data_IF_018695689853
#
_entry.id   IF_018695689853
#
_cell.length_a   1.000
_cell.length_b   1.000
_cell.length_c   1.000
_cell.angle_alpha   90.00
_cell.angle_beta   90.00
_cell.angle_gamma   90.00
#
_symmetry.space_group_name_H-M   'P 1'
#
loop_
_entity.id
_entity.type
_entity.pdbx_description
1 polymer ?
#
# COMPACT_ATOMS: atom_id res chain seq x y z
N UNK A 1 -41.14 51.60 -61.53
CA UNK A 1 -41.44 51.80 -60.54
C UNK A 1 -41.70 50.54 -60.02
N UNK A 2 -41.37 49.67 -60.78
CA UNK A 2 -42.62 47.95 -60.66
C UNK A 2 -42.00 47.26 -60.39
N UNK A 3 -42.34 46.21 -59.44
CA UNK A 3 -41.56 44.49 -58.26
C UNK A 3 -40.98 44.87 -57.45
N UNK A 4 -40.24 46.49 -57.24
CA UNK A 4 -40.01 46.60 -55.95
C UNK A 4 -41.03 46.62 -54.83
N UNK A 5 -41.99 47.45 -54.89
CA UNK A 5 -42.98 47.69 -53.87
C UNK A 5 -44.04 46.57 -53.66
N UNK A 6 -44.11 45.34 -54.42
CA UNK A 6 -44.42 44.17 -54.15
C UNK A 6 -44.23 43.18 -53.55
N UNK A 7 -42.36 43.26 -53.51
CA UNK A 7 -41.87 41.84 -52.64
C UNK A 7 -41.73 42.49 -50.83
N UNK A 8 -41.76 43.99 -50.73
CA UNK A 8 -41.67 44.43 -49.88
C UNK A 8 -43.04 44.05 -48.78
N UNK A 9 -44.25 43.91 -49.36
CA UNK A 9 -45.58 43.52 -48.93
C UNK A 9 -45.79 42.38 -49.25
N UNK A 10 -44.64 41.14 -49.24
CA UNK A 10 -45.13 39.83 -49.27
C UNK A 10 -44.38 39.35 -47.97
N UNK A 11 -43.28 40.41 -47.18
CA UNK A 11 -41.99 39.62 -46.36
C UNK A 11 -42.33 41.05 -45.32
N UNK A 12 -43.40 41.11 -45.09
CA UNK A 12 -43.85 42.28 -43.54
C UNK A 12 -44.74 41.25 -43.07
N UNK A 13 -43.75 41.09 -42.18
CA UNK A 13 -44.52 39.60 -40.90
C UNK A 13 -45.40 40.24 -40.74
N UNK A 14 -46.62 39.99 -40.68
CA UNK A 14 -47.54 40.48 -40.01
C UNK A 14 -47.33 40.19 -38.19
N UNK A 15 -46.45 40.95 -37.68
CA UNK A 15 -46.63 40.52 -36.00
C UNK A 15 -48.00 40.42 -35.50
N UNK A 16 -48.98 40.62 -35.54
CA UNK A 16 -50.72 40.81 -34.99
C UNK A 16 -50.79 39.37 -35.44
N UNK A 17 -50.25 38.21 -35.83
CA UNK A 17 -50.84 36.77 -36.54
C UNK A 17 -49.97 35.60 -35.40
N UNK A 18 -48.43 36.40 -35.16
CA UNK A 18 -47.77 35.11 -34.15
C UNK A 18 -47.65 35.76 -32.64
N UNK A 19 -48.06 36.52 -32.40
CA UNK A 19 -48.71 36.77 -30.86
C UNK A 19 -49.99 36.25 -30.65
N UNK A 20 -50.96 36.28 -31.14
CA UNK A 20 -52.35 35.48 -31.11
C UNK A 20 -52.43 34.06 -30.91
N UNK A 21 -51.27 33.50 -31.24
CA UNK A 21 -51.49 31.87 -30.55
C UNK A 21 -50.48 31.50 -29.20
N UNK A 22 -49.77 31.98 -28.67
CA UNK A 22 -48.78 32.04 -27.21
C UNK A 22 -49.28 32.60 -26.24
N UNK A 23 -50.62 33.74 -26.29
CA UNK A 23 -50.98 34.45 -25.34
C UNK A 23 -52.48 34.08 -25.05
N UNK A 24 -52.99 32.89 -24.94
CA UNK A 24 -54.37 32.64 -23.87
C UNK A 24 -53.61 32.20 -22.51
N UNK A 25 -53.68 33.24 -21.26
CA UNK A 25 -53.95 32.59 -20.25
C UNK A 25 -54.45 31.67 -19.62
N UNK A 26 -54.47 30.83 -19.95
CA UNK A 26 -55.13 29.26 -19.68
C UNK A 26 -55.48 29.76 -17.92
N UNK A 27 -56.48 30.37 -17.31
CA UNK A 27 -56.58 30.55 -15.75
C UNK A 27 -56.54 28.84 -14.96
N UNK A 28 -56.42 28.28 -15.60
CA UNK A 28 -55.72 26.50 -14.90
C UNK A 28 -54.00 26.76 -15.17
N UNK A 29 -53.37 27.49 -15.95
CA UNK A 29 -51.92 26.90 -16.16
C UNK A 29 -51.29 28.02 -15.25
N UNK A 30 -51.90 28.85 -14.46
CA UNK A 30 -51.26 29.93 -13.69
C UNK A 30 -51.11 29.22 -12.33
N UNK A 31 -52.54 28.33 -11.99
CA UNK A 31 -52.11 27.78 -11.16
C UNK A 31 -51.59 26.61 -11.19
N UNK A 32 -51.24 25.88 -12.07
CA UNK A 32 -49.77 24.52 -12.35
C UNK A 32 -48.96 25.54 -11.74
N UNK A 33 -48.56 25.96 -12.68
CA UNK A 33 -47.11 26.68 -12.29
C UNK A 33 -46.76 26.95 -10.62
N UNK A 34 -47.99 28.22 -10.03
CA UNK A 34 -47.72 28.47 -9.08
C UNK A 34 -47.51 27.46 -7.77
N UNK A 35 -48.64 26.07 -8.26
CA UNK A 35 -48.35 24.97 -7.40
C UNK A 35 -47.06 23.99 -7.59
N UNK A 36 -46.60 24.42 -8.54
CA UNK A 36 -45.37 23.29 -9.16
C UNK A 36 -43.92 24.23 -8.18
N UNK A 37 -44.40 25.68 -8.19
CA UNK A 37 -42.73 26.51 -7.64
C UNK A 37 -43.31 26.44 -6.15
N UNK A 38 -44.39 26.18 -5.72
CA UNK A 38 -44.64 25.70 -4.10
C UNK A 38 -44.10 24.80 -3.93
N UNK A 39 -44.22 23.60 -4.94
CA UNK A 39 -44.04 22.09 -4.56
C UNK A 39 -42.11 22.40 -3.97
N UNK A 40 -42.10 22.76 -5.32
CA UNK A 40 -40.13 23.26 -5.17
C UNK A 40 -39.23 23.76 -4.32
N UNK A 41 -40.51 24.73 -3.89
CA UNK A 41 -39.94 25.71 -2.82
C UNK A 41 -40.51 24.89 -1.03
N UNK A 42 -40.91 24.14 -1.26
CA UNK A 42 -41.47 22.82 -0.11
C UNK A 42 -40.13 21.80 0.12
N UNK A 43 -39.80 21.57 -0.81
CA UNK A 43 -38.89 20.50 -1.39
C UNK A 43 -37.72 20.56 -0.86
N UNK A 44 -37.41 22.27 -0.93
CA UNK A 44 -36.10 22.74 -0.69
C UNK A 44 -35.94 23.20 0.91
N UNK A 45 -37.04 23.31 1.10
CA UNK A 45 -37.67 24.01 2.66
C UNK A 45 -37.50 22.81 3.41
N UNK A 46 -37.91 21.36 2.85
CA UNK A 46 -37.68 20.56 4.05
C UNK A 46 -36.69 19.36 4.13
N UNK A 47 -35.99 19.92 2.81
CA UNK A 47 -34.49 19.26 2.22
C UNK A 47 -33.40 19.42 3.44
N UNK A 48 -33.27 20.21 4.75
CA UNK A 48 -32.70 20.46 5.01
C UNK A 48 -33.24 20.42 6.96
N UNK A 49 -34.01 19.88 6.83
CA UNK A 49 -34.81 19.28 8.18
C UNK A 49 -34.47 17.63 7.94
N UNK A 50 -33.88 17.13 7.02
CA UNK A 50 -33.97 15.46 6.83
C UNK A 50 -32.29 15.73 6.87
N UNK A 51 -31.96 15.46 8.03
CA UNK A 51 -30.61 15.44 8.53
C UNK A 51 -29.78 14.57 7.49
N UNK A 52 -30.02 14.28 6.10
CA UNK A 52 -29.16 13.23 5.01
C UNK A 52 -27.99 14.19 4.77
N UNK A 53 -27.18 14.88 5.25
CA UNK A 53 -25.77 14.43 5.27
C UNK A 53 -25.69 13.43 5.18
N UNK A 54 -25.22 12.07 3.81
CA UNK A 54 -24.61 10.72 5.02
C UNK A 54 -23.47 11.37 5.68
N UNK A 55 -23.50 11.32 6.40
CA UNK A 55 -21.74 11.57 7.25
C UNK A 55 -22.00 9.86 7.08
N UNK A 56 -21.05 9.32 6.44
CA UNK A 56 -20.40 8.33 6.25
C UNK A 56 -19.77 7.79 7.51
N UNK A 57 -20.62 7.15 8.42
CA UNK A 57 -19.76 7.16 9.60
C UNK A 57 -19.21 5.65 9.63
N UNK A 58 -17.92 6.31 9.08
CA UNK A 58 -16.45 5.39 9.23
C UNK A 58 -16.62 4.69 10.84
N UNK A 59 -16.38 3.55 10.99
CA UNK A 59 -16.23 2.95 12.67
C UNK A 59 -14.63 3.37 12.48
N UNK A 60 -13.85 2.97 12.11
CA UNK A 60 -12.30 3.03 12.23
C UNK A 60 -11.67 3.16 10.91
N UNK A 61 -10.35 3.82 11.33
CA UNK A 61 -9.34 3.94 10.13
C UNK A 61 -8.28 3.02 10.56
N UNK A 62 -7.99 2.21 9.65
CA UNK A 62 -6.47 1.85 9.24
C UNK A 62 -5.45 1.75 8.55
N UNK A 63 -4.32 2.51 9.24
CA UNK A 63 -2.97 2.59 8.69
C UNK A 63 -2.19 1.41 8.21
N UNK A 64 -2.11 0.97 6.82
CA UNK A 64 -1.05 0.18 6.74
C UNK A 64 -0.04 0.49 6.57
N UNK A 65 0.96 0.27 6.79
CA UNK A 65 2.69 0.02 6.19
C UNK A 65 3.48 -0.75 6.23
N UNK A 66 3.43 -0.77 4.91
CA UNK A 66 4.73 -1.75 3.87
C UNK A 66 5.39 -1.28 3.45
N UNK A 67 5.06 0.19 2.59
CA UNK A 67 5.68 0.34 1.48
C UNK A 67 4.72 -0.12 0.18
N UNK A 68 4.10 0.37 -0.22
CA UNK A 68 3.75 1.37 -0.34
C UNK A 68 2.90 1.09 1.42
N UNK A 69 2.46 2.94 1.20
CA UNK A 69 1.74 3.11 2.79
C UNK A 69 0.03 3.73 2.10
N UNK A 70 -0.75 3.24 3.17
CA UNK A 70 -2.48 3.52 2.80
C UNK A 70 -3.18 3.89 4.45
N UNK A 71 -3.85 4.91 4.08
CA UNK A 71 -5.41 4.72 5.24
C UNK A 71 -6.33 4.23 5.01
N UNK A 72 -7.12 3.08 5.32
CA UNK A 72 -8.55 2.42 4.76
C UNK A 72 -9.28 3.01 5.95
N UNK A 73 -10.62 3.61 5.25
CA UNK A 73 -11.81 3.75 6.15
C UNK A 73 -12.39 2.92 6.25
N UNK A 74 -12.94 2.01 7.29
CA UNK A 74 -14.23 0.79 7.13
C UNK A 74 -15.48 1.61 8.14
N UNK A 75 -16.46 1.08 7.63
CA UNK A 75 -18.42 1.12 7.91
C UNK A 75 -18.26 0.10 9.26
N UNK A 76 -19.35 0.18 10.02
CA UNK A 76 -19.80 -0.61 10.89
C UNK A 76 -19.65 -2.51 10.60
N UNK A 77 -20.04 -2.45 9.30
CA UNK A 77 -19.77 -3.58 8.77
C UNK A 77 -18.39 -4.26 8.01
N UNK A 78 -17.80 -2.88 8.19
CA UNK A 78 -16.38 -3.38 8.02
C UNK A 78 -15.83 -3.27 6.74
N UNK A 79 -16.85 -2.63 5.56
CA UNK A 79 -16.41 -2.38 4.03
C UNK A 79 -15.97 -1.28 4.27
N UNK A 80 -14.87 -1.23 3.15
CA UNK A 80 -13.91 -0.33 2.60
C UNK A 80 -14.71 1.01 2.48
N UNK A 81 -14.79 2.32 3.17
CA UNK A 81 -15.44 3.64 2.76
C UNK A 81 -14.40 4.21 1.66
N UNK A 82 -13.70 4.15 1.80
CA UNK A 82 -12.37 5.01 1.58
C UNK A 82 -11.04 4.63 1.64
N UNK A 83 -9.86 4.86 0.90
CA UNK A 83 -8.47 4.47 0.94
C UNK A 83 -7.71 6.09 0.51
N UNK A 84 -6.86 6.41 1.51
CA UNK A 84 -6.03 7.56 1.12
C UNK A 84 -5.01 6.87 1.24
N UNK A 85 -3.86 7.54 -0.08
CA UNK A 85 -2.49 7.18 -0.46
C UNK A 85 -1.97 7.90 0.93
N UNK A 86 -0.55 7.44 1.05
CA UNK A 86 0.56 8.64 2.06
C UNK A 86 1.52 8.33 1.97
N UNK A 87 2.20 7.39 0.58
CA UNK A 87 3.41 8.24 0.21
C UNK A 87 3.53 8.02 -1.60
N UNK A 88 4.46 8.41 -2.17
CA UNK A 88 4.05 8.23 -3.54
C UNK A 88 4.64 6.85 -4.04
N UNK A 89 4.66 5.82 -3.42
CA UNK A 89 4.98 4.45 -3.85
C UNK A 89 3.43 3.98 -3.98
N UNK A 90 2.36 4.61 -3.11
CA UNK A 90 1.17 4.22 -2.84
C UNK A 90 0.11 4.55 -4.36
N UNK A 91 1.03 5.85 -5.12
CA UNK A 91 0.32 6.60 -6.11
C UNK A 91 -0.14 5.88 -7.43
N UNK A 92 0.40 4.83 -8.00
CA UNK A 92 0.09 3.62 -8.87
C UNK A 92 -1.19 2.91 -8.57
N UNK A 93 -1.59 2.50 -7.10
CA UNK A 93 -2.68 1.84 -6.62
C UNK A 93 -4.05 2.47 -7.24
N UNK A 94 -4.88 1.23 -7.69
CA UNK A 94 -5.83 1.87 -8.44
C UNK A 94 -7.23 1.92 -6.90
N UNK A 95 -7.27 2.54 -6.11
CA UNK A 95 -8.41 2.23 -5.41
C UNK A 95 -9.57 2.26 -5.50
N UNK A 96 -10.24 2.22 -6.82
CA UNK A 96 -11.81 2.48 -6.95
C UNK A 96 -12.86 1.02 -6.85
N UNK A 97 -11.69 0.22 -7.28
CA UNK A 97 -11.92 -1.55 -7.34
C UNK A 97 -12.71 -1.91 -6.16
N UNK A 98 -12.34 -1.41 -5.24
CA UNK A 98 -11.68 -1.81 -3.32
C UNK A 98 -12.99 -1.20 -2.97
N UNK A 99 -13.48 0.26 -3.22
CA UNK A 99 -14.56 0.51 -2.43
C UNK A 99 -15.95 -0.70 -2.45
N UNK A 100 -16.35 -0.19 -1.23
CA UNK A 100 -17.77 -1.13 -0.51
C UNK A 100 -17.06 -2.66 -0.58
N UNK A 101 -15.54 -3.31 -0.53
CA UNK A 101 -14.89 -4.69 -0.23
C UNK A 101 -14.68 -4.44 1.18
N UNK A 102 -14.52 -5.80 1.52
CA UNK A 102 -14.50 -6.30 3.16
C UNK A 102 -12.45 -5.73 3.60
N UNK A 103 -12.48 -5.11 4.54
CA UNK A 103 -11.14 -4.40 4.71
C UNK A 103 -10.56 -5.62 4.73
N UNK A 104 -10.31 -7.15 5.14
CA UNK A 104 -9.62 -8.30 4.67
C UNK A 104 -8.95 -8.44 3.04
N UNK A 105 -10.07 -7.98 2.43
CA UNK A 105 -9.42 -8.21 1.02
C UNK A 105 -9.50 -7.08 0.58
N UNK A 106 -9.45 -6.41 1.02
CA UNK A 106 -8.32 -4.70 0.97
C UNK A 106 -7.17 -4.78 1.10
N UNK A 107 -6.91 -5.16 2.67
CA UNK A 107 -5.60 -5.53 2.76
C UNK A 107 -4.86 -6.83 2.21
N UNK A 108 -5.61 -8.15 1.66
CA UNK A 108 -4.65 -8.88 1.17
C UNK A 108 -4.02 -8.55 -0.60
N UNK A 109 -5.14 -7.58 -1.49
CA UNK A 109 -4.51 -7.22 -2.24
C UNK A 109 -3.73 -5.66 -2.13
N UNK A 110 -3.50 -5.20 -0.77
CA UNK A 110 -2.17 -4.16 -0.99
C UNK A 110 -1.35 -5.03 -0.63
N UNK A 111 -1.16 -5.91 0.44
CA UNK A 111 0.14 -6.91 0.18
C UNK A 111 0.73 -7.70 -1.09
N UNK A 112 -0.50 -7.73 -1.66
CA UNK A 112 0.15 -8.60 -3.18
C UNK A 112 0.66 -7.38 -4.12
N UNK A 113 -0.31 -6.10 -3.88
CA UNK A 113 0.24 -4.78 -4.82
C UNK A 113 2.04 -4.99 -3.89
N UNK A 114 1.91 -4.53 -3.24
CA UNK A 114 3.88 -3.93 -2.34
C UNK A 114 4.55 -5.50 -3.08
N UNK A 115 3.94 -6.69 -3.04
CA UNK A 115 4.86 -7.93 -3.73
C UNK A 115 5.05 -7.83 -5.48
N UNK A 116 3.80 -7.38 -5.72
CA UNK A 116 4.43 -7.32 -7.33
C UNK A 116 4.97 -6.13 -7.83
N UNK A 117 4.82 -4.96 -6.71
CA UNK A 117 5.66 -3.72 -6.62
C UNK A 117 7.28 -3.64 -6.54
N UNK A 118 7.37 -5.14 -6.14
CA UNK A 118 9.18 -5.53 -5.32
C UNK A 118 9.86 -4.86 -4.35
N UNK A 119 8.13 -4.40 -3.29
CA UNK A 119 8.70 -3.72 -2.28
C UNK A 119 8.67 -5.28 -0.79
N UNK A 120 8.24 -6.11 -1.31
CA UNK A 120 8.53 -7.68 -0.39
C UNK A 120 8.99 -8.66 -1.32
N UNK A 121 10.42 -8.76 -0.61
CA UNK A 121 10.82 -9.70 -1.36
C UNK A 121 10.88 -11.47 -1.10
N UNK A 122 10.47 -11.68 -1.78
CA UNK A 122 9.91 -13.93 -1.48
C UNK A 122 11.03 -14.31 -1.03
N UNK A 123 12.20 -13.90 -1.64
CA UNK A 123 13.05 -15.02 -2.06
C UNK A 123 14.36 -14.71 -0.88
N UNK A 124 14.17 -13.58 0.11
CA UNK A 124 14.63 -13.55 1.54
C UNK A 124 14.08 -14.10 2.75
N UNK A 125 15.52 -14.57 3.35
CA UNK A 125 15.44 -15.30 3.96
C UNK A 125 14.80 -14.85 5.59
N UNK A 126 14.51 -13.85 5.30
CA UNK A 126 13.44 -12.58 6.37
C UNK A 126 12.13 -12.13 5.57
N UNK A 127 10.67 -12.53 6.05
CA UNK A 127 9.86 -11.66 5.99
C UNK A 127 9.28 -10.44 6.18
N UNK A 128 9.18 -9.87 4.92
CA UNK A 128 8.85 -8.51 5.37
C UNK A 128 8.10 -8.47 6.15
N UNK A 129 7.52 -6.71 6.93
CA UNK A 129 6.58 -6.90 7.60
C UNK A 129 5.95 -5.45 7.26
N UNK A 130 4.62 -5.79 7.76
CA UNK A 130 3.79 -5.24 7.48
C UNK A 130 3.09 -4.61 8.94
N UNK A 131 2.45 -3.42 9.27
CA UNK A 131 2.58 -2.76 10.18
C UNK A 131 0.86 -2.52 10.13
N UNK A 132 0.12 -2.89 10.98
CA UNK A 132 -1.42 -2.33 10.43
C UNK A 132 -2.15 -1.64 12.13
N UNK A 133 -1.98 -0.28 11.73
CA UNK A 133 -2.83 0.40 12.82
C UNK A 133 -4.03 0.40 12.65
N UNK A 134 -4.52 0.61 13.85
CA UNK A 134 -6.16 0.54 13.89
C UNK A 134 -5.87 1.71 14.88
N UNK A 135 -6.53 3.00 14.03
CA UNK A 135 -6.92 4.28 14.67
C UNK A 135 -8.17 4.83 15.38
N UNK A 136 -8.09 5.30 16.71
CA UNK A 136 -9.23 5.68 17.42
C UNK A 136 -9.77 6.56 17.68
N UNK A 137 -10.13 7.05 18.60
CA UNK A 137 -10.56 8.43 19.22
C UNK A 137 -10.04 7.57 20.84
N UNK A 138 -9.74 8.68 21.40
CA UNK A 138 -9.00 9.15 22.61
C UNK A 138 -9.61 8.39 23.69
N UNK A 139 -11.15 8.90 23.23
CA UNK A 139 -12.50 8.73 24.53
C UNK A 139 -13.25 7.35 23.97
N UNK A 140 -12.91 6.23 23.74
CA UNK A 140 -13.45 5.29 23.33
C UNK A 140 -13.76 4.28 24.52
N UNK A 141 -15.19 4.12 24.84
CA UNK A 141 -15.82 3.15 25.68
C UNK A 141 -15.55 1.78 25.42
N UNK A 142 -15.40 1.05 26.75
CA UNK A 142 -15.27 -0.11 26.80
C UNK A 142 -15.73 -1.48 25.11
N UNK A 143 -16.91 -0.71 24.94
CA UNK A 143 -17.11 -1.24 24.02
C UNK A 143 -16.59 -1.06 22.39
N UNK A 144 -15.89 -0.33 21.97
CA UNK A 144 -14.83 0.38 21.15
C UNK A 144 -13.59 -0.42 20.95
N UNK A 145 -13.45 -0.36 22.67
CA UNK A 145 -12.09 -1.41 22.43
C UNK A 145 -12.36 -2.52 21.88
N UNK A 146 -13.41 -3.38 22.38
CA UNK A 146 -13.95 -4.94 22.02
C UNK A 146 -14.06 -5.10 20.50
N UNK A 147 -14.79 -3.92 19.53
CA UNK A 147 -14.87 -4.01 18.27
C UNK A 147 -13.87 -3.82 17.74
N UNK A 148 -12.67 -3.15 18.17
CA UNK A 148 -11.25 -3.13 17.39
C UNK A 148 -10.32 -4.56 18.01
N UNK A 149 -10.31 -4.85 19.36
CA UNK A 149 -9.82 -6.35 19.28
C UNK A 149 -10.80 -7.36 18.52
N UNK A 150 -11.88 -7.12 18.04
CA UNK A 150 -12.41 -8.33 17.28
C UNK A 150 -12.50 -8.12 15.61
N UNK A 151 -12.17 -6.48 15.32
CA UNK A 151 -11.88 -6.57 14.17
C UNK A 151 -9.99 -6.98 13.86
N UNK A 152 -9.40 -6.48 14.56
CA UNK A 152 -8.42 -7.05 14.69
C UNK A 152 -7.89 -8.76 14.36
N UNK A 153 -8.32 -9.32 15.39
CA UNK A 153 -8.49 -10.52 15.59
C UNK A 153 -9.02 -11.30 14.32
N UNK A 154 -10.20 -10.48 13.37
CA UNK A 154 -10.53 -11.58 12.38
C UNK A 154 -9.63 -10.78 11.13
N UNK A 155 -9.45 -9.52 11.21
CA UNK A 155 -8.31 -9.41 9.76
C UNK A 155 -7.24 -10.68 9.94
N UNK A 156 -6.29 -10.82 11.44
CA UNK A 156 -5.53 -11.78 11.31
C UNK A 156 -6.01 -12.86 10.98
N UNK A 157 -7.13 -13.79 11.66
CA UNK A 157 -7.73 -15.18 10.94
C UNK A 157 -7.81 -14.76 9.66
N UNK A 158 -8.83 -14.04 8.69
CA UNK A 158 -8.73 -14.34 7.53
C UNK A 158 -7.60 -13.85 6.85
N UNK A 159 -6.04 -13.08 6.91
CA UNK A 159 -5.04 -13.14 6.49
C UNK A 159 -4.12 -14.43 6.99
N UNK A 160 -4.64 -15.11 7.77
CA UNK A 160 -4.46 -16.29 7.88
C UNK A 160 -4.84 -17.27 6.64
N UNK A 161 -5.48 -17.60 6.47
CA UNK A 161 -6.01 -18.42 5.47
C UNK A 161 -6.01 -17.59 3.97
N UNK A 162 -4.83 -17.06 3.58
CA UNK A 162 -4.68 -16.13 1.86
C UNK A 162 -3.31 -16.62 1.92
N UNK A 163 -2.97 -16.97 0.95
CA UNK A 163 -1.66 -17.13 0.66
C UNK A 163 -0.82 -15.58 0.25
N UNK A 164 -1.08 -15.07 -0.18
CA UNK A 164 -0.06 -13.61 0.02
C UNK A 164 0.52 -13.25 1.29
N UNK A 165 -0.53 -13.19 2.20
CA UNK A 165 -0.53 -12.80 3.47
C UNK A 165 0.03 -13.54 4.49
N UNK A 166 0.65 -14.98 3.72
CA UNK A 166 1.34 -16.04 4.25
C UNK A 166 3.54 -15.63 4.22
N UNK A 167 3.59 -14.64 3.39
CA UNK A 167 4.58 -14.09 2.88
C UNK A 167 5.27 -12.95 3.67
N UNK A 168 4.28 -12.49 4.47
CA UNK A 168 4.72 -11.18 5.36
C UNK A 168 4.42 -11.68 6.69
N UNK A 169 5.00 -10.85 7.32
CA UNK A 169 4.78 -10.60 8.98
C UNK A 169 4.07 -9.39 9.43
N UNK A 170 3.02 -9.92 9.56
CA UNK A 170 1.81 -8.68 9.69
C UNK A 170 1.73 -8.77 11.21
N UNK A 171 1.68 -7.20 12.04
CA UNK A 171 1.82 -6.93 13.48
C UNK A 171 0.39 -6.08 13.07
N UNK A 172 -0.50 -5.55 14.58
CA UNK A 172 -1.59 -5.44 14.48
C UNK A 172 -0.95 -4.31 15.76
N UNK A 173 -1.40 -2.79 15.67
CA UNK A 173 -1.01 -1.87 16.33
C UNK A 173 -2.43 -1.27 16.85
N UNK A 174 -2.61 -0.81 18.23
CA UNK A 174 -3.69 0.34 18.25
C UNK A 174 -3.34 1.45 18.35
N UNK A 175 -3.51 2.21 17.40
CA UNK A 175 -3.19 3.62 17.81
C UNK A 175 -4.06 4.58 18.04
N UNK A 176 -3.91 5.49 19.01
CA UNK A 176 -4.83 6.97 18.90
C UNK A 176 -4.65 7.74 17.80
N UNK A 177 -5.84 8.72 17.93
CA UNK A 177 -5.65 9.91 16.73
C UNK A 177 -4.41 10.89 17.29
N UNK A 178 -4.49 11.43 18.75
CA UNK A 178 -3.58 11.83 19.24
C UNK A 178 -1.88 11.19 18.81
N UNK A 179 -2.05 9.93 18.63
CA UNK A 179 -0.35 9.70 18.37
C UNK A 179 -0.46 9.51 17.00
N UNK A 180 -1.45 9.09 16.40
CA UNK A 180 -1.61 9.64 15.00
C UNK A 180 -0.72 10.95 14.33
N UNK A 181 -1.29 12.13 14.97
CA UNK A 181 -1.07 13.10 14.56
C UNK A 181 0.67 13.53 15.39
N UNK A 182 0.83 13.16 16.51
CA UNK A 182 2.40 13.33 16.86
C UNK A 182 3.32 12.55 15.89
N UNK A 183 2.71 11.72 15.17
CA UNK A 183 3.69 10.85 14.94
C UNK A 183 3.90 11.22 13.33
N UNK A 184 2.84 11.97 12.42
CA UNK A 184 3.17 12.56 11.40
C UNK A 184 4.06 14.07 11.77
N UNK A 185 3.78 14.95 13.07
CA UNK A 185 4.26 15.82 13.39
C UNK A 185 5.97 15.57 13.72
N UNK A 186 6.56 14.26 13.70
CA UNK A 186 7.51 13.65 13.60
C UNK A 186 7.84 13.39 12.79
N UNK A 187 7.14 13.29 11.41
CA UNK A 187 7.77 12.21 9.97
C UNK A 187 8.03 11.12 10.42
N UNK A 188 7.31 10.43 11.20
CA UNK A 188 7.81 8.95 12.10
C UNK A 188 6.96 8.17 11.24
N UNK A 189 6.78 7.02 10.72
CA UNK A 189 5.57 5.80 10.52
C UNK A 189 4.95 5.63 11.81
N UNK A 190 3.70 5.54 11.46
CA UNK A 190 2.94 5.54 12.90
C UNK A 190 3.16 3.94 14.03
N UNK A 191 3.10 2.86 13.19
CA UNK A 191 3.81 1.85 13.72
C UNK A 191 4.73 1.62 14.80
N UNK A 192 5.67 2.46 13.80
CA UNK A 192 6.88 2.80 14.47
C UNK A 192 6.92 3.59 16.44
N UNK A 193 6.13 4.67 15.55
CA UNK A 193 6.12 5.41 16.82
C UNK A 193 5.71 5.01 17.78
N UNK A 194 4.55 3.86 18.08
CA UNK A 194 3.70 3.71 18.94
C UNK A 194 4.64 2.13 19.69
N UNK A 195 5.29 1.48 18.60
CA UNK A 195 5.73 0.62 19.23
C UNK A 195 7.10 0.95 19.80
N UNK A 196 8.07 1.54 19.68
CA UNK A 196 9.02 2.59 20.41
C UNK A 196 8.88 3.50 21.60
N UNK A 197 7.69 3.63 22.01
CA UNK A 197 7.31 4.76 22.84
C UNK A 197 7.38 5.72 22.46
N UNK A 198 6.98 6.44 21.30
CA UNK A 198 7.20 7.91 20.79
C UNK A 198 8.43 8.49 20.87
N UNK A 199 9.71 7.61 21.03
CA UNK A 199 10.80 8.18 20.97
C UNK A 199 12.15 7.79 19.77
N UNK A 200 12.43 8.84 18.69
CA UNK A 200 13.38 8.51 17.65
C UNK A 200 14.89 8.19 17.97
N UNK A 201 15.95 7.35 17.63
CA UNK A 201 17.31 7.63 18.29
C UNK A 201 18.06 8.53 18.32
N UNK A 202 18.95 8.36 19.30
CA UNK A 202 19.51 10.17 19.86
C UNK A 202 20.47 10.90 18.50
N UNK A 203 20.37 10.31 17.17
CA UNK A 203 21.01 10.87 16.50
C UNK A 203 19.38 11.30 15.40
N UNK A 204 18.36 11.31 15.56
CA UNK A 204 17.02 11.65 15.12
C UNK A 204 16.73 10.68 13.90
N UNK A 205 17.30 9.84 13.50
CA UNK A 205 17.24 8.79 12.76
C UNK A 205 16.40 8.12 12.99
N UNK A 206 15.65 7.11 11.61
CA UNK A 206 14.67 6.33 11.95
C UNK A 206 15.15 4.94 11.56
N UNK A 207 15.25 3.93 12.31
CA UNK A 207 15.41 2.29 12.53
C UNK A 207 14.45 1.82 11.62
N UNK A 208 14.01 1.18 10.29
CA UNK A 208 13.48 0.44 10.08
C UNK A 208 12.69 -0.39 10.67
N UNK A 209 11.62 -0.57 10.67
CA UNK A 209 10.39 -1.77 11.49
C UNK A 209 11.08 -2.90 11.67
N UNK A 210 11.51 -3.88 10.64
CA UNK A 210 12.10 -4.89 10.53
C UNK A 210 13.48 -5.00 11.18
N UNK A 211 14.17 -4.12 11.02
CA UNK A 211 14.99 -4.09 12.44
C UNK A 211 14.94 -3.67 13.46
N UNK A 212 13.89 -3.11 13.75
CA UNK A 212 13.73 -2.23 15.17
C UNK A 212 13.06 -3.57 16.43
N UNK A 213 12.22 -4.51 15.27
CA UNK A 213 11.46 -5.60 15.82
C UNK A 213 12.76 -7.04 16.39
N UNK A 214 13.71 -7.06 15.03
CA UNK A 214 14.34 -8.30 15.32
C UNK A 214 15.33 -7.54 16.20
N UNK A 215 15.40 -6.43 17.36
CA UNK A 215 16.14 -5.87 18.13
C UNK A 215 15.26 -6.34 19.69
N UNK A 216 14.11 -5.63 19.49
CA UNK A 216 12.85 -5.63 20.22
C UNK A 216 11.98 -6.85 20.20
N UNK A 217 12.39 -8.12 20.00
CA UNK A 217 11.10 -8.87 19.69
C UNK A 217 10.03 -9.36 20.64
N UNK A 218 10.15 -8.94 22.01
CA UNK A 218 8.62 -8.82 22.64
C UNK A 218 7.82 -7.47 22.36
N UNK A 219 7.49 -6.39 21.82
CA UNK A 219 7.36 -5.65 20.78
C UNK A 219 6.46 -6.33 20.04
N UNK A 220 6.77 -7.64 19.29
CA UNK A 220 5.89 -8.58 18.25
C UNK A 220 4.67 -8.87 19.22
N UNK A 221 4.35 -8.93 19.90
CA UNK A 221 3.31 -9.85 20.59
C UNK A 221 2.21 -10.21 20.35
N UNK A 222 2.10 -9.45 18.63
CA UNK A 222 0.84 -9.65 17.97
C UNK A 222 1.35 -10.28 16.64
N UNK A 223 2.49 -11.01 16.55
CA UNK A 223 2.83 -10.85 14.95
C UNK A 223 2.29 -12.64 14.72
N UNK A 224 1.82 -12.39 13.24
CA UNK A 224 1.30 -13.72 12.73
C UNK A 224 2.55 -14.69 12.71
N UNK A 225 1.92 -16.25 13.57
CA UNK A 225 2.79 -17.66 13.48
C UNK A 225 3.17 -17.87 12.07
N UNK A 226 2.74 -17.67 10.69
CA UNK A 226 2.90 -18.00 9.69
C UNK A 226 3.55 -17.37 8.69
N UNK A 227 4.39 -16.03 9.08
CA UNK A 227 5.62 -15.70 8.52
C UNK A 227 6.85 -16.27 9.15
N UNK A 228 7.02 -16.98 10.18
CA UNK A 228 7.51 -17.85 10.36
C UNK A 228 7.81 -19.26 9.75
N UNK A 229 6.82 -19.39 9.26
CA UNK A 229 5.90 -21.10 8.42
C UNK A 229 6.69 -20.41 6.79
N UNK A 230 6.75 -19.31 6.49
CA UNK A 230 7.11 -18.75 5.41
C UNK A 230 8.77 -18.92 5.03
N UNK A 231 9.70 -18.38 6.49
CA UNK A 231 10.73 -17.86 6.95
C UNK A 231 11.52 -19.71 6.49
N UNK A 232 10.81 -20.36 6.71
CA UNK A 232 11.46 -21.64 6.66
C UNK A 232 11.26 -22.63 5.62
N UNK A 233 10.55 -22.03 4.68
CA UNK A 233 10.35 -22.25 3.21
C UNK A 233 10.98 -21.26 2.62
N UNK A 234 11.27 -20.42 2.68
CA UNK A 234 12.64 -19.46 2.45
C UNK A 234 13.99 -20.38 2.73
N UNK A 235 14.48 -20.24 3.22
CA UNK A 235 15.23 -21.32 4.30
C UNK A 235 15.24 -23.00 3.12
N UNK A 236 14.64 -23.05 2.93
CA UNK A 236 14.57 -25.15 2.22
C UNK A 236 14.74 -24.36 0.85
N UNK A 237 14.02 -23.32 0.42
CA UNK A 237 14.56 -23.10 -1.23
C UNK A 237 16.03 -22.53 -1.35
N UNK A 238 16.32 -22.10 -0.41
CA UNK A 238 17.71 -21.61 -0.66
C UNK A 238 18.58 -22.59 -0.10
N UNK A 239 18.23 -23.34 0.70
CA UNK A 239 19.15 -24.68 0.41
C UNK A 239 19.03 -25.43 -0.49
N UNK A 240 18.24 -25.37 -1.03
CA UNK A 240 17.85 -26.59 -2.29
C UNK A 240 18.85 -25.54 -3.63
N UNK A 241 18.62 -24.30 -3.80
CA UNK A 241 19.66 -23.90 -4.46
C UNK A 241 21.11 -23.92 -4.53
N UNK A 242 21.63 -23.83 -3.00
CA UNK A 242 23.41 -23.95 -2.66
C UNK A 242 23.12 -25.61 -3.10
N UNK A 243 22.46 -26.77 -3.42
CA UNK A 243 22.36 -27.98 -3.21
C UNK A 243 22.31 -28.33 -4.68
N UNK A 244 22.26 -27.49 -5.18
CA UNK A 244 21.91 -27.28 -6.79
C UNK A 244 23.41 -26.75 -7.37
N UNK A 245 24.06 -25.99 -6.38
CA UNK A 245 24.82 -25.30 -7.58
C UNK A 245 26.63 -26.06 -7.07
N UNK A 246 26.03 -27.63 -5.61
CA UNK A 246 27.20 -28.20 -5.72
C UNK A 246 27.60 -28.19 -4.42
N UNK A 247 26.81 -26.96 -3.11
CA UNK A 247 27.35 -27.28 -2.23
C UNK A 247 27.00 -27.94 -0.97
N UNK A 248 27.65 -28.81 0.42
CA UNK A 248 27.59 -29.70 0.88
C UNK A 248 26.73 -28.83 2.21
N UNK A 249 25.31 -29.55 1.63
CA UNK A 249 23.83 -28.49 2.68
C UNK A 249 23.42 -30.09 3.77
N UNK A 250 24.01 -30.89 3.96
CA UNK A 250 23.64 -31.86 4.64
C UNK A 250 23.56 -31.53 6.48
N UNK A 251 24.03 -30.42 6.55
CA UNK A 251 24.09 -29.74 8.36
C UNK A 251 23.15 -28.96 8.08
N UNK A 252 22.75 -27.75 7.21
CA UNK A 252 21.95 -27.22 7.12
C UNK A 252 20.36 -28.01 6.76
N UNK A 253 19.87 -29.36 6.31
CA UNK A 253 18.82 -29.71 5.75
C UNK A 253 18.35 -30.46 7.25
N UNK A 254 19.64 -31.02 7.80
CA UNK A 254 19.27 -31.99 9.61
C UNK A 254 18.63 -30.26 10.19
N UNK A 255 19.50 -29.34 10.47
CA UNK A 255 19.07 -28.09 11.06
C UNK A 255 17.87 -27.58 10.67
N UNK A 256 17.79 -27.52 9.62
CA UNK A 256 15.85 -27.07 9.17
C UNK A 256 14.97 -28.15 9.53
N UNK A 257 15.26 -29.23 9.39
CA UNK A 257 14.32 -30.59 9.39
C UNK A 257 14.12 -30.53 11.32
N UNK A 258 14.78 -30.46 12.00
CA UNK A 258 15.12 -30.19 13.35
C UNK A 258 14.05 -28.74 13.73
N UNK A 259 14.25 -28.18 13.13
CA UNK A 259 12.94 -26.51 13.64
C UNK A 259 12.06 -26.82 13.20
N UNK A 260 11.55 -27.76 11.77
CA UNK A 260 10.35 -28.53 11.19
C UNK A 260 9.14 -28.73 12.45
N UNK A 261 10.10 -29.94 13.47
CA UNK A 261 9.44 -30.71 13.99
C UNK A 261 9.39 -30.38 15.88
N UNK A 262 9.88 -28.77 15.74
CA UNK A 262 9.36 -28.18 17.74
C UNK A 262 9.06 -27.55 17.25
N UNK A 263 7.56 -27.61 18.14
CA UNK A 263 6.32 -26.66 18.30
C UNK A 263 7.31 -25.25 18.84
N UNK A 264 8.22 -25.60 19.82
CA UNK A 264 9.02 -24.19 20.75
C UNK A 264 10.00 -24.02 19.38
N UNK A 265 10.09 -23.70 18.40
CA UNK A 265 11.41 -23.00 17.80
C UNK A 265 12.20 -21.62 18.84
N UNK A 266 13.27 -21.99 19.00
CA UNK A 266 13.66 -20.70 19.30
C UNK A 266 13.88 -19.39 18.29
N UNK A 267 13.46 -18.16 18.57
CA UNK A 267 13.73 -17.32 17.39
C UNK A 267 15.21 -17.27 16.60
N UNK A 268 16.53 -17.42 18.21
CA UNK A 268 17.80 -18.05 17.83
C UNK A 268 18.30 -19.24 17.27
N UNK A 269 17.21 -19.82 16.88
CA UNK A 269 17.82 -20.85 15.98
C UNK A 269 17.69 -20.90 14.52
N UNK A 270 16.32 -19.60 14.07
CA UNK A 270 16.30 -19.29 12.78
C UNK A 270 17.65 -18.06 12.66
N UNK A 271 17.92 -17.34 13.35
CA UNK A 271 18.85 -16.20 13.27
C UNK A 271 20.67 -17.27 12.75
N UNK A 272 20.82 -18.47 13.45
CA UNK A 272 21.87 -19.67 13.42
C UNK A 272 21.51 -19.59 12.39
N UNK A 273 20.71 -20.14 11.78
CA UNK A 273 20.69 -21.45 10.18
C UNK A 273 20.29 -20.24 9.16
N UNK A 274 20.10 -19.01 9.27
CA UNK A 274 20.69 -18.14 8.29
C UNK A 274 21.89 -17.42 8.95
N UNK A 275 22.30 -17.42 9.55
CA UNK A 275 24.52 -16.98 9.21
C UNK A 275 24.62 -18.11 8.46
N UNK A 276 24.81 -19.43 9.29
CA UNK A 276 25.29 -20.37 8.21
C UNK A 276 24.54 -20.46 7.30
N UNK A 277 23.67 -19.99 6.96
CA UNK A 277 23.43 -19.90 5.38
C UNK A 277 24.17 -19.20 4.25
N UNK A 278 24.60 -17.63 4.53
CA UNK A 278 24.89 -16.56 4.44
C UNK A 278 26.52 -16.76 4.23
N UNK A 279 27.00 -17.67 5.73
CA UNK A 279 28.52 -18.11 5.42
C UNK A 279 28.41 -18.92 4.20
N UNK A 280 27.35 -19.80 4.03
CA UNK A 280 27.86 -21.30 2.81
C UNK A 280 28.22 -20.05 1.29
N UNK A 281 26.92 -19.16 1.39
CA UNK A 281 27.05 -18.21 -0.18
C UNK A 281 28.20 -17.47 0.11
N UNK A 282 29.05 -16.94 0.97
CA UNK A 282 30.24 -16.22 0.90
C UNK A 282 31.19 -17.06 0.16
N UNK A 283 31.23 -18.50 0.73
CA UNK A 283 32.17 -19.41 0.30
C UNK A 283 32.43 -19.80 -1.05
N UNK A 284 30.92 -19.71 -1.79
CA UNK A 284 31.10 -19.79 -3.11
C UNK A 284 31.53 -18.48 -4.10
N UNK A 285 31.07 -17.39 -3.30
CA UNK A 285 31.31 -16.14 -3.93
C UNK A 285 33.00 -16.22 -4.30
N UNK A 286 33.92 -16.47 -3.21
CA UNK A 286 35.18 -16.57 -3.41
C UNK A 286 36.13 -17.13 -3.96
N UNK A 287 35.64 -17.97 -4.45
CA UNK A 287 36.10 -19.15 -5.71
C UNK A 287 35.73 -18.73 -6.87
N UNK A 288 35.31 -18.22 -7.20
CA UNK A 288 34.68 -17.36 -8.74
C UNK A 288 36.31 -16.51 -9.12
N UNK A 289 36.44 -15.57 -8.18
CA UNK A 289 37.86 -15.19 -8.63
C UNK A 289 39.36 -15.53 -8.57
N UNK A 290 39.39 -16.76 -8.28
CA UNK A 290 40.69 -17.67 -8.45
C UNK A 290 40.62 -18.87 -9.46
N UNK A 291 39.86 -18.45 -10.22
CA UNK A 291 39.64 -18.85 -11.83
C UNK A 291 40.34 -18.68 -12.80
N UNK A 292 40.23 -16.99 -12.90
CA UNK A 292 41.37 -16.13 -13.90
C UNK A 292 42.52 -16.81 -14.28
N UNK A 293 43.02 -17.87 -14.86
CA UNK A 293 44.45 -18.28 -15.46
C UNK A 293 44.83 -16.71 -16.15
N UNK A 294 46.10 -15.98 -15.21
CA UNK A 294 46.91 -15.40 -15.71
C UNK A 294 47.10 -14.99 -16.85
N UNK A 295 46.52 -14.14 -17.88
CA UNK A 295 46.98 -13.62 -19.02
C UNK A 295 48.58 -13.98 -19.15
N UNK A 296 49.66 -14.60 -20.51
CA UNK A 296 51.06 -13.95 -20.39
C UNK A 296 51.39 -12.60 -20.30
N UNK A 297 51.97 -12.30 -19.39
CA UNK A 297 52.67 -10.97 -19.65
C UNK A 297 53.64 -11.45 -20.71
N UNK A 298 53.41 -10.47 -22.12
CA UNK A 298 54.17 -10.15 -23.17
C UNK A 298 55.33 -9.35 -22.27
N UNK A 299 56.09 -9.43 -22.02
CA UNK A 299 57.59 -8.63 -22.22
C UNK A 299 57.91 -8.56 -23.28
N UNK A 300 57.75 -7.28 -23.98
CA UNK A 300 58.15 -6.71 -24.97
C UNK A 300 58.85 -5.14 -25.03
N UNK A 301 59.49 -5.07 -24.24
CA UNK A 301 60.52 -4.10 -24.48
C UNK A 301 61.54 -3.43 -25.50
N UNK A 302 61.15 -2.57 -26.67
CA UNK A 302 62.53 -1.67 -26.82
C UNK A 302 61.52 -0.42 -27.82
N UNK A 303 62.54 0.63 -27.41
CA UNK A 303 61.68 2.16 -28.15
C UNK A 303 62.47 2.26 -29.30
N UNK A 304 61.86 3.31 -29.55
CA UNK A 304 62.09 4.05 -31.40
C UNK A 304 61.54 5.52 -31.58
N UNK A 305 62.44 6.52 -31.92
CA UNK A 305 61.78 7.38 -31.76
C UNK A 305 61.02 7.71 -33.92
N UNK A 306 60.44 8.67 -33.95
CA UNK A 306 59.71 8.99 -35.27
C UNK A 306 58.42 10.14 -35.51
N UNK A 307 58.75 11.39 -35.39
CA UNK A 307 58.23 12.62 -35.76
C UNK A 307 57.71 12.39 -37.11
N UNK A 308 56.59 12.70 -37.45
CA UNK A 308 56.26 13.22 -38.75
C UNK A 308 54.88 14.37 -38.82
N UNK A 309 55.08 15.02 -39.24
CA UNK A 309 53.86 16.12 -39.95
C UNK A 309 52.74 15.94 -40.46
N UNK A 310 51.39 16.60 -40.88
CA UNK A 310 50.36 16.68 -41.76
C UNK A 310 49.16 15.87 -41.12
N UNK A 311 48.53 17.69 -41.51
CA UNK A 311 48.10 18.51 -42.33
C UNK A 311 47.03 17.45 -43.28
N UNK A 312 45.60 17.64 -43.26
CA UNK A 312 44.91 17.22 -44.15
C UNK A 312 43.33 17.46 -43.55
N UNK A 313 42.72 18.24 -44.39
CA UNK A 313 41.30 19.25 -44.05
C UNK A 313 40.35 18.27 -44.96
N UNK A 314 39.15 18.39 -44.23
CA UNK A 314 37.54 18.58 -45.09
C UNK A 314 37.33 16.87 -46.07
N UNK A 315 36.11 16.58 -46.55
CA UNK A 315 35.29 17.49 -46.54
C UNK A 315 34.00 17.08 -45.58
#
# INVERSE_FOLDING_TARGET
MNKLKKTVSMYALDDTKIINHVTRPSMFGFRLVGALALGFLLMFALLPQLNITPTLAYNATLRIEINPAFDVMVDQDDLVVDIIKLNDDAQNFDTQPWIGKSVEEVINALIAYALEAGFIDEEALESDVVSISIITDEDDDDEVKEAIDNLGARIQERLRNQEEAMKVDVIFIKATLRELFEAEGKEVPLGLYVLQGKALQDDGSLIPMKEFLAQNPEKAEHRNERGEAYTLKAFEKQINMLKNQGVDTEELERELESMKDNENRSKESLKALKEHIKDRQRDQEGKDDDQNPSKPKDDANHPGQGSNQGSGNRP
#
